data_IF_756093614954
#
_entry.id   IF_756093614954
#
_cell.length_a   1.000
_cell.length_b   1.000
_cell.length_c   1.000
_cell.angle_alpha   90.00
_cell.angle_beta   90.00
_cell.angle_gamma   90.00
#
_symmetry.space_group_name_H-M   'P 1'
#
loop_
_entity.id
_entity.type
_entity.pdbx_description
1 polymer ?
#
# COMPACT_ATOMS: atom_id res chain seq x y z
N UNK A 1 -5.93 -3.41 -9.79
CA UNK A 1 -5.54 -3.70 -8.85
C UNK A 1 -6.05 -5.18 -7.92
N UNK A 2 -7.67 -5.35 -7.79
CA UNK A 2 -8.00 -6.35 -6.88
C UNK A 2 -7.94 -7.81 -7.72
N UNK A 3 -7.93 -8.31 -8.70
CA UNK A 3 -7.43 -9.51 -9.32
C UNK A 3 -5.69 -10.05 -8.76
N UNK A 4 -5.19 -8.80 -8.55
CA UNK A 4 -3.66 -8.97 -8.35
C UNK A 4 -3.61 -9.72 -6.88
N UNK A 5 -4.23 -8.56 -6.12
CA UNK A 5 -4.44 -8.91 -4.61
C UNK A 5 -5.28 -10.41 -4.04
N UNK A 6 -6.25 -10.27 -4.75
CA UNK A 6 -7.06 -11.59 -4.79
C UNK A 6 -6.15 -13.07 -4.62
N UNK A 7 -5.47 -13.08 -5.67
CA UNK A 7 -4.85 -13.89 -6.43
C UNK A 7 -3.43 -14.14 -5.67
N UNK A 8 -2.64 -12.67 -5.00
CA UNK A 8 -1.82 -12.92 -3.69
C UNK A 8 -1.81 -13.41 -2.19
N UNK A 9 -3.43 -12.99 -2.14
CA UNK A 9 -4.13 -14.11 -0.58
C UNK A 9 -4.54 -15.30 -1.19
N UNK A 10 -4.23 -15.84 -2.43
CA UNK A 10 -4.36 -17.39 -2.78
C UNK A 10 -5.82 -17.74 -2.41
N UNK A 11 -6.61 -16.67 -2.92
CA UNK A 11 -8.05 -16.86 -2.95
C UNK A 11 -8.44 -17.08 -4.65
N UNK A 12 -8.97 -18.17 -4.77
CA UNK A 12 -9.84 -18.30 -6.55
C UNK A 12 -11.80 -17.69 -6.11
N UNK A 13 -12.27 -17.70 -5.33
CA UNK A 13 -13.50 -17.39 -5.22
C UNK A 13 -14.04 -15.43 -5.24
N UNK A 14 -15.17 -15.26 -5.37
CA UNK A 14 -15.66 -13.79 -5.50
C UNK A 14 -16.21 -13.30 -4.24
N UNK A 15 -16.41 -14.46 -3.41
CA UNK A 15 -17.01 -14.28 -1.74
C UNK A 15 -16.37 -13.19 -1.06
N UNK A 16 -15.32 -13.01 -1.16
CA UNK A 16 -14.53 -11.85 -0.31
C UNK A 16 -14.11 -10.54 -1.11
N UNK A 17 -14.42 -10.74 -2.17
CA UNK A 17 -13.93 -9.42 -3.07
C UNK A 17 -14.23 -7.93 -2.18
N UNK A 18 -15.71 -7.70 -1.43
CA UNK A 18 -16.13 -6.11 -0.96
C UNK A 18 -15.02 -6.70 0.04
N UNK A 19 -14.68 -6.99 0.96
CA UNK A 19 -13.62 -6.87 2.03
C UNK A 19 -12.26 -6.81 1.45
N UNK A 20 -11.65 -7.33 0.66
CA UNK A 20 -10.46 -7.24 -0.12
C UNK A 20 -10.37 -6.04 -0.64
N UNK A 21 -11.65 -5.55 -1.26
CA UNK A 21 -12.01 -3.60 -1.60
C UNK A 21 -11.83 -2.92 -0.76
N UNK A 22 -12.32 -2.99 0.41
CA UNK A 22 -12.29 -1.80 1.11
C UNK A 22 -10.69 -2.33 2.29
N UNK A 23 -9.71 -3.26 1.81
CA UNK A 23 -8.79 -3.31 2.34
C UNK A 23 -7.54 -2.82 1.35
N UNK A 24 -8.10 -3.00 -0.04
CA UNK A 24 -7.16 -2.14 -0.53
C UNK A 24 -7.33 -0.35 -0.46
N UNK A 25 -8.67 -0.02 -0.44
CA UNK A 25 -8.92 1.40 -0.08
C UNK A 25 -8.17 1.92 1.27
N UNK A 26 -8.60 1.15 2.25
CA UNK A 26 -7.50 1.27 3.21
C UNK A 26 -6.34 1.61 3.20
N UNK A 27 -5.36 0.98 2.09
CA UNK A 27 -3.99 0.69 2.68
C UNK A 27 -3.78 1.91 1.41
N UNK A 28 -4.54 2.32 0.48
CA UNK A 28 -4.17 3.64 -0.30
C UNK A 28 -4.55 4.92 0.18
N UNK A 29 -5.32 4.96 1.33
CA UNK A 29 -5.25 5.93 2.54
C UNK A 29 -4.62 6.42 3.09
N UNK A 30 -3.63 4.71 3.51
CA UNK A 30 -2.71 5.27 4.56
C UNK A 30 -1.46 5.64 4.04
N UNK A 31 -1.30 5.39 2.65
CA UNK A 31 0.10 5.85 1.82
C UNK A 31 -0.48 7.40 1.52
N UNK A 32 -1.68 7.66 1.01
CA UNK A 32 -2.23 8.97 0.75
C UNK A 32 -1.39 9.58 2.13
N UNK A 33 -2.06 9.52 2.97
CA UNK A 33 -1.98 10.14 4.23
C UNK A 33 -0.25 10.32 4.88
N UNK A 34 0.40 9.04 4.43
CA UNK A 34 2.02 9.48 4.65
C UNK A 34 2.79 10.16 3.40
N UNK A 35 2.02 11.38 2.57
CA UNK A 35 2.32 12.08 1.47
C UNK A 35 2.66 11.21 0.28
N UNK A 36 2.37 9.64 -0.08
CA UNK A 36 2.62 9.11 -1.40
C UNK A 36 1.83 9.62 -2.71
N UNK A 37 1.94 10.16 -4.11
CA UNK A 37 1.48 10.56 -5.02
C UNK A 37 1.22 9.88 -5.45
N UNK A 38 0.56 10.10 -7.17
CA UNK A 38 0.26 9.24 -8.08
C UNK A 38 0.28 7.47 -7.47
N UNK A 39 -0.49 7.20 -7.05
CA UNK A 39 -1.30 5.72 -6.63
C UNK A 39 -2.15 5.26 -7.66
N UNK A 40 -1.40 4.83 -8.44
CA UNK A 40 -1.72 4.24 -10.07
C UNK A 40 -1.52 2.63 -9.84
N UNK A 41 -2.72 2.13 -10.07
CA UNK A 41 -3.24 0.71 -9.90
C UNK A 41 -2.27 -0.32 -10.63
N UNK A 42 -1.41 0.01 -11.48
CA UNK A 42 -0.23 -0.68 -12.69
C UNK A 42 1.09 -0.57 -11.76
N UNK A 43 1.25 0.50 -10.99
CA UNK A 43 2.55 0.57 -10.79
C UNK A 43 2.89 -0.73 -9.86
N UNK A 44 3.97 -1.52 -9.77
CA UNK A 44 4.39 -2.22 -9.27
C UNK A 44 4.88 -2.20 -7.91
N UNK A 45 5.15 -1.19 -7.37
CA UNK A 45 5.74 -0.24 -5.86
C UNK A 45 4.12 -0.45 -5.06
N UNK A 46 3.56 0.26 -5.94
CA UNK A 46 2.25 0.66 -5.01
C UNK A 46 1.47 -0.76 -5.09
N UNK A 47 1.65 -1.98 -6.30
CA UNK A 47 0.57 -3.01 -5.95
C UNK A 47 1.05 -3.94 -4.63
N UNK A 48 3.04 -3.60 -4.91
CA UNK A 48 3.24 -4.45 -3.64
C UNK A 48 3.31 -4.19 -2.15
N UNK A 49 2.89 -2.97 -1.90
CA UNK A 49 2.32 -1.80 -0.52
C UNK A 49 1.01 -2.38 -0.02
N UNK A 50 0.41 -2.02 -1.08
CA UNK A 50 -1.10 -2.71 -1.17
C UNK A 50 -1.48 -3.64 -0.34
N UNK A 51 -0.34 -4.87 -1.65
CA UNK A 51 -0.59 -6.35 -1.16
C UNK A 51 -0.03 -6.82 0.31
N UNK A 52 1.37 -6.43 0.65
CA UNK A 52 1.58 -6.61 1.80
C UNK A 52 0.48 -5.50 3.08
N UNK A 53 -0.02 -4.75 2.75
CA UNK A 53 -0.81 -4.41 3.85
C UNK A 53 -2.20 -5.76 3.77
N UNK A 54 -3.19 -5.96 2.93
CA UNK A 54 -4.37 -6.45 2.74
C UNK A 54 -3.66 -7.94 2.77
N UNK A 55 -2.86 -8.43 3.04
CA UNK A 55 -1.76 -9.77 3.30
C UNK A 55 -1.83 -9.74 5.01
N UNK A 56 -1.38 -8.50 5.77
CA UNK A 56 -1.48 -8.12 7.17
C UNK A 56 -2.93 -8.73 7.64
N UNK A 57 -4.10 -7.90 7.04
CA UNK A 57 -5.16 -8.04 7.54
C UNK A 57 -6.27 -8.28 7.06
N UNK A 58 -6.17 -9.22 5.83
CA UNK A 58 -7.30 -10.30 5.43
C UNK A 58 -7.03 -11.42 6.30
N UNK A 59 -8.17 -11.88 6.96
CA UNK A 59 -8.25 -13.58 7.31
C UNK A 59 -7.94 -13.62 8.81
N UNK A 60 -7.52 -12.36 9.84
CA UNK A 60 -7.14 -12.87 11.43
C UNK A 60 -5.82 -13.30 11.37
N UNK A 61 -4.89 -12.22 10.65
CA UNK A 61 -3.61 -13.13 10.68
C UNK A 61 -3.18 -12.96 12.05
N UNK A 62 -2.42 -13.50 13.19
CA UNK A 62 -2.21 -13.03 14.50
C UNK A 62 -0.63 -13.20 14.85
N UNK A 63 0.32 -12.28 16.09
CA UNK A 63 1.47 -12.77 16.47
C UNK A 63 2.09 -12.78 15.41
N UNK A 64 3.39 -13.11 15.41
CA UNK A 64 4.48 -13.28 15.10
C UNK A 64 4.47 -12.66 13.23
N UNK A 65 3.84 -13.51 12.45
CA UNK A 65 3.36 -13.03 11.11
C UNK A 65 2.68 -12.02 10.61
N UNK A 66 1.83 -11.50 11.95
CA UNK A 66 1.06 -9.88 11.35
C UNK A 66 2.30 -9.02 11.95
N UNK A 67 3.43 -9.28 12.91
CA UNK A 67 3.95 -8.68 13.13
C UNK A 67 5.08 -7.91 11.79
N UNK A 68 5.24 -9.04 11.40
CA UNK A 68 6.37 -9.25 10.27
C UNK A 68 5.90 -8.84 8.83
N UNK A 69 4.85 -8.89 9.10
CA UNK A 69 4.03 -8.19 7.19
C UNK A 69 3.67 -6.68 7.94
N UNK A 70 3.45 -6.45 9.18
CA UNK A 70 3.17 -4.76 9.47
C UNK A 70 4.64 -4.18 9.31
N UNK A 71 5.70 -4.59 10.09
CA UNK A 71 7.07 -4.24 9.61
C UNK A 71 7.23 -4.05 8.52
N UNK A 72 7.10 -4.77 7.22
CA UNK A 72 7.44 -5.54 5.76
C UNK A 72 7.10 -3.84 5.15
N UNK A 73 5.34 -3.63 5.02
CA UNK A 73 4.61 -3.24 5.06
C UNK A 73 4.92 -1.14 5.66
N UNK A 74 5.37 -0.80 6.77
CA UNK A 74 5.59 0.28 7.14
C UNK A 74 7.10 0.56 6.34
N UNK A 75 8.17 -0.46 6.22
CA UNK A 75 9.22 0.17 5.54
C UNK A 75 9.36 0.38 3.80
N UNK A 76 7.96 -0.37 3.20
CA UNK A 76 7.31 -0.15 1.84
C UNK A 76 6.88 1.10 1.70
N UNK A 77 6.47 1.68 3.02
CA UNK A 77 5.74 3.27 2.65
C UNK A 77 6.85 4.19 3.80
N UNK A 78 7.82 3.88 4.61
CA UNK A 78 8.82 4.96 4.13
C UNK A 78 9.41 4.92 2.73
N UNK A 79 9.85 3.81 2.15
CA UNK A 79 10.97 4.00 0.81
C UNK A 79 9.88 4.99 0.60
N UNK A 80 8.54 4.64 0.03
CA UNK A 80 7.71 5.69 -1.20
C UNK A 80 7.57 6.93 -0.56
N UNK A 81 7.58 7.25 0.78
CA UNK A 81 7.74 8.32 1.04
C UNK A 81 8.87 9.34 0.81
N UNK A 82 9.76 8.27 0.74
CA UNK A 82 11.90 9.31 0.76
C UNK A 82 11.72 9.24 -1.15
N UNK A 83 10.95 8.80 -1.59
CA UNK A 83 11.31 8.08 -3.31
C UNK A 83 11.43 9.44 -3.79
N UNK A 84 11.81 10.09 -4.85
CA UNK A 84 11.71 10.90 -5.45
C UNK A 84 10.49 10.38 -6.55
N UNK A 85 9.57 11.12 -7.10
CA UNK A 85 8.52 10.35 -8.30
C UNK A 85 7.28 9.76 -7.34
N UNK A 86 7.75 9.28 -5.75
CA UNK A 86 6.19 8.75 -5.23
C UNK A 86 5.78 10.37 -4.39
N UNK A 87 6.46 11.04 -4.01
CA UNK A 87 6.07 12.24 -3.25
C UNK A 87 6.30 13.35 -4.08
N UNK A 88 5.19 14.44 -4.03
CA UNK A 88 5.53 16.21 -4.59
C UNK A 88 6.20 17.12 -3.10
N UNK A 89 7.69 16.93 -3.74
CA UNK A 89 8.35 17.53 -2.43
C UNK A 89 8.04 19.03 -2.17
N UNK A 90 7.01 20.12 -3.29
CA UNK A 90 7.00 21.44 -3.30
C UNK A 90 8.51 21.82 -3.05
N UNK A 91 8.65 22.21 -4.92
CA UNK A 91 9.20 23.21 -4.73
C UNK A 91 9.25 24.59 -4.13
N UNK A 92 9.72 24.56 -3.40
CA UNK A 92 9.81 25.98 -2.24
C UNK A 92 11.19 26.36 -2.63
N UNK A 93 11.92 26.67 -4.00
CA UNK A 93 12.61 27.39 -5.01
C UNK A 93 12.24 28.71 -5.16
N UNK A 94 12.10 29.68 -3.91
CA UNK A 94 12.11 31.19 -4.20
C UNK A 94 13.09 31.53 -4.31
N UNK A 95 13.75 32.45 -5.63
CA UNK A 95 15.04 32.92 -5.45
C UNK A 95 14.70 34.20 -4.25
N UNK A 96 16.07 33.91 -4.12
CA UNK A 96 16.38 35.29 -2.83
C UNK A 96 16.75 36.14 -3.88
N UNK A 97 15.96 36.98 -3.70
CA UNK A 97 16.42 38.14 -4.75
C UNK A 97 16.88 39.18 -3.51
#
# INVERSE_FOLDING_TARGET
MLEKVRLALRITTHAFDEEIYDLIAAALADLSIAGVVDLIDSDPLIIRAVTTYCKAHFGSIEGAEYDRLKAAYDEQKAQLQTATGYTDWGESCGPIA
#
